data_IF_233323067647
#
_entry.id   IF_233323067647
#
_cell.length_a   1.000
_cell.length_b   1.000
_cell.length_c   1.000
_cell.angle_alpha   90.00
_cell.angle_beta   90.00
_cell.angle_gamma   90.00
#
_symmetry.space_group_name_H-M   'P 1'
#
loop_
_entity.id
_entity.type
_entity.pdbx_description
1 polymer ?
#
# COMPACT_ATOMS: atom_id res chain seq x y z
N UNK A 1 -7.76 12.22 -3.97
CA UNK A 1 -8.91 10.54 -4.03
C UNK A 1 -8.04 9.59 -3.06
N UNK A 2 -8.01 9.39 -1.46
CA UNK A 2 -7.94 8.36 -1.52
C UNK A 2 -8.69 7.27 -1.66
N UNK A 3 -7.52 6.60 -2.54
CA UNK A 3 -7.92 4.55 -2.52
C UNK A 3 -7.61 3.86 -1.46
N UNK A 4 -8.73 3.50 -0.47
CA UNK A 4 -8.18 2.82 0.30
C UNK A 4 -8.07 1.37 -0.21
N UNK A 5 -6.79 1.43 -0.41
CA UNK A 5 -5.73 -0.08 -0.73
C UNK A 5 -5.59 -0.85 0.78
N UNK A 6 -5.49 -2.21 0.46
CA UNK A 6 -5.76 -3.41 1.64
C UNK A 6 -4.35 -3.03 2.31
N UNK A 7 -3.56 -2.29 2.42
CA UNK A 7 -2.00 -1.91 3.03
C UNK A 7 -2.58 -0.85 4.07
N UNK A 8 -3.55 -0.15 3.68
CA UNK A 8 -3.65 1.52 4.82
C UNK A 8 -5.00 0.91 5.88
N UNK A 9 -5.64 -0.26 4.88
CA UNK A 9 -6.81 -0.32 5.95
C UNK A 9 -6.22 -1.07 7.84
N UNK A 10 -5.50 -2.06 7.74
CA UNK A 10 -5.10 -2.62 8.95
C UNK A 10 -4.17 -1.39 9.96
N UNK A 11 -3.65 -0.53 9.46
CA UNK A 11 -2.78 0.62 10.06
C UNK A 11 -3.95 1.44 10.58
N UNK A 12 -4.74 1.83 9.45
CA UNK A 12 -6.12 2.89 9.82
C UNK A 12 -6.92 1.99 11.12
N UNK A 13 -7.52 0.76 11.33
CA UNK A 13 -8.01 0.55 12.04
C UNK A 13 -7.20 0.47 13.62
N UNK A 14 -5.90 0.40 13.72
CA UNK A 14 -5.41 0.09 14.83
C UNK A 14 -5.21 1.82 15.35
N UNK A 15 -5.02 2.50 14.64
CA UNK A 15 -4.95 4.20 14.77
C UNK A 15 -6.40 4.75 15.26
N UNK A 16 -7.69 4.33 14.82
CA UNK A 16 -9.03 4.36 15.33
C UNK A 16 -9.02 3.62 16.78
N UNK A 17 -8.90 2.05 17.09
CA UNK A 17 -9.19 1.21 17.95
C UNK A 17 -7.79 2.18 19.59
N UNK A 18 -6.95 2.60 18.83
CA UNK A 18 -6.04 3.32 20.09
C UNK A 18 -6.50 4.63 20.37
N UNK A 19 -7.19 5.29 19.53
CA UNK A 19 -7.60 6.79 19.72
C UNK A 19 -8.95 6.79 20.59
N UNK A 20 -9.51 5.22 19.88
CA UNK A 20 -11.27 5.18 20.68
C UNK A 20 -11.03 4.78 22.08
N UNK A 21 -10.05 3.62 22.70
CA UNK A 21 -9.41 3.55 23.85
C UNK A 21 -9.08 4.56 24.82
N UNK A 22 -8.08 5.60 24.10
CA UNK A 22 -7.72 6.39 24.95
C UNK A 22 -9.08 7.47 25.18
N UNK A 23 -10.42 7.56 23.89
CA UNK A 23 -11.27 8.73 24.64
C UNK A 23 -12.34 7.96 25.55
N UNK A 24 -12.41 6.46 25.69
CA UNK A 24 -13.03 5.89 26.70
C UNK A 24 -12.77 5.52 27.67
N UNK A 25 -11.28 6.04 27.67
CA UNK A 25 -10.42 6.18 29.24
C UNK A 25 -10.78 7.65 29.93
N UNK A 26 -11.01 8.61 29.08
CA UNK A 26 -10.88 10.14 29.03
C UNK A 26 -12.55 10.38 30.10
N UNK A 27 -12.63 11.35 31.30
CA UNK A 27 -13.79 11.38 32.04
C UNK A 27 -14.61 12.26 30.91
N UNK A 28 -13.88 13.40 30.09
CA UNK A 28 -15.04 13.90 29.26
C UNK A 28 -15.63 13.55 28.42
N UNK A 29 -15.40 11.95 28.21
CA UNK A 29 -16.45 11.20 26.82
C UNK A 29 -17.13 9.68 27.87
N UNK A 30 -17.28 10.42 29.03
CA UNK A 30 -18.31 9.26 29.99
C UNK A 30 -19.50 9.08 29.63
N UNK A 31 -20.40 10.22 29.08
CA UNK A 31 -21.44 10.05 28.85
C UNK A 31 -21.85 8.94 27.56
N UNK A 32 -20.34 8.87 26.92
CA UNK A 32 -20.49 8.55 25.28
C UNK A 32 -19.56 6.94 25.32
N UNK A 33 -19.20 6.62 26.80
CA UNK A 33 -18.31 5.36 27.23
C UNK A 33 -19.31 4.26 26.24
N UNK A 34 -20.18 3.76 26.75
CA UNK A 34 -21.36 2.60 26.27
C UNK A 34 -21.12 2.67 24.52
N UNK A 35 -21.08 3.67 23.98
CA UNK A 35 -21.37 3.51 22.42
C UNK A 35 -19.78 3.50 21.86
N UNK A 36 -18.73 3.94 22.60
CA UNK A 36 -16.97 3.97 22.32
C UNK A 36 -16.69 2.71 22.79
N UNK A 37 -17.50 1.74 23.67
CA UNK A 37 -16.89 0.36 23.93
C UNK A 37 -17.38 -0.36 22.79
N UNK A 38 -18.98 -0.07 22.30
CA UNK A 38 -19.57 -0.94 21.40
C UNK A 38 -19.35 -0.59 20.22
N UNK A 39 -18.54 1.08 19.66
CA UNK A 39 -18.05 0.50 18.58
C UNK A 39 -16.64 0.00 18.48
N UNK A 40 -16.00 -0.34 19.83
CA UNK A 40 -13.90 -0.67 19.55
C UNK A 40 -14.97 -2.10 19.63
N UNK A 41 -15.72 -2.69 19.94
CA UNK A 41 -15.54 -4.31 20.04
C UNK A 41 -16.34 -4.50 18.47
N UNK A 42 -16.85 -3.80 17.48
CA UNK A 42 -16.92 -3.61 16.31
C UNK A 42 -15.85 -3.87 15.31
N UNK A 43 -15.31 -2.79 15.77
CA UNK A 43 -13.88 -2.48 15.11
C UNK A 43 -12.92 -3.68 15.17
N UNK A 44 -12.51 -4.48 16.54
CA UNK A 44 -12.18 -5.51 16.93
C UNK A 44 -12.83 -6.57 15.64
N UNK A 45 -14.10 -7.01 16.04
CA UNK A 45 -14.61 -7.74 15.01
C UNK A 45 -13.94 -7.86 13.62
N UNK A 46 -13.97 -6.42 12.88
CA UNK A 46 -13.73 -6.34 11.56
C UNK A 46 -11.95 -6.44 11.47
N UNK A 47 -10.76 -6.03 12.37
CA UNK A 47 -9.59 -6.48 12.58
C UNK A 47 -9.77 -8.10 12.44
N UNK A 48 -10.12 -8.73 13.43
CA UNK A 48 -9.94 -10.25 13.25
C UNK A 48 -10.67 -10.83 11.97
N UNK A 49 -11.54 -9.98 11.39
CA UNK A 49 -11.71 -10.46 9.70
C UNK A 49 -11.17 -10.50 9.00
N UNK A 50 -10.56 -9.71 9.09
CA UNK A 50 -8.90 -9.00 8.18
C UNK A 50 -8.06 -10.04 8.23
N UNK A 51 -7.43 -10.54 9.65
CA UNK A 51 -6.63 -11.41 10.14
C UNK A 51 -6.80 -12.45 9.70
N UNK A 52 -7.72 -12.86 9.69
CA UNK A 52 -8.31 -14.41 9.29
C UNK A 52 -8.45 -14.51 7.76
N UNK A 53 -8.12 -13.14 7.09
CA UNK A 53 -8.67 -13.28 5.48
C UNK A 53 -7.07 -13.44 4.88
N UNK A 54 -6.40 -14.91 4.60
CA UNK A 54 -5.53 -15.09 3.77
C UNK A 54 -5.08 -13.86 2.34
N UNK A 55 -6.03 -13.58 2.16
CA UNK A 55 -5.87 -12.66 0.73
C UNK A 55 -5.45 -11.22 1.02
N UNK A 56 -6.09 -10.83 2.68
CA UNK A 56 -5.50 -9.31 3.18
C UNK A 56 -4.14 -9.47 3.43
N UNK A 57 -3.94 -11.14 3.98
CA UNK A 57 -2.54 -10.82 4.59
C UNK A 57 -1.48 -11.56 3.07
N UNK A 58 -1.84 -12.05 2.28
CA UNK A 58 -0.55 -12.17 1.01
C UNK A 58 -0.94 -10.88 0.27
N UNK A 59 -1.79 -9.81 0.00
CA UNK A 59 -1.82 -8.55 -0.41
C UNK A 59 -1.07 -7.55 0.58
N UNK A 60 -0.68 -7.70 1.81
CA UNK A 60 0.28 -6.94 2.56
C UNK A 60 1.36 -7.35 2.63
N UNK A 61 1.72 -8.69 2.55
CA UNK A 61 2.77 -9.23 2.36
C UNK A 61 3.86 -8.79 0.56
N UNK A 62 2.98 -8.93 -0.38
CA UNK A 62 3.72 -8.58 -1.66
C UNK A 62 3.30 -7.20 -1.79
N UNK A 63 2.91 -5.93 -1.09
CA UNK A 63 2.85 -4.77 -1.66
C UNK A 63 4.03 -4.47 -1.38
N UNK A 64 4.74 -3.72 -2.22
CA UNK A 64 5.84 -3.34 -2.23
C UNK A 64 5.79 -1.68 -1.36
N UNK A 65 4.83 -0.93 -1.15
CA UNK A 65 5.05 0.11 -1.01
C UNK A 65 5.18 0.38 1.23
N UNK A 66 4.33 -1.61 1.56
CA UNK A 66 4.46 -1.53 2.91
C UNK A 66 5.49 -1.71 3.22
N UNK A 67 6.24 -2.93 2.85
CA UNK A 67 7.63 -2.86 2.41
C UNK A 67 8.71 -1.69 2.96
N UNK A 68 8.32 -0.71 2.01
CA UNK A 68 9.06 0.28 1.61
C UNK A 68 8.78 1.27 3.23
N UNK A 69 7.68 1.77 3.50
CA UNK A 69 7.19 2.36 4.59
C UNK A 69 7.82 1.58 5.67
N UNK A 70 7.70 0.19 6.13
CA UNK A 70 7.95 -0.13 7.26
C UNK A 70 9.87 0.53 7.49
N UNK A 71 10.78 -0.22 6.39
CA UNK A 71 11.94 -0.07 5.88
C UNK A 71 12.35 1.17 6.14
N UNK A 72 11.57 2.39 5.69
CA UNK A 72 11.58 3.78 5.96
C UNK A 72 11.65 4.36 7.42
N UNK A 73 10.11 3.42 8.68
CA UNK A 73 10.41 3.67 9.64
C UNK A 73 11.22 2.55 10.76
N UNK A 74 11.81 1.46 9.94
CA UNK A 74 12.32 0.88 11.04
C UNK A 74 13.82 0.60 11.16
N UNK A 75 14.44 1.15 9.79
CA UNK A 75 15.48 1.09 9.80
C UNK A 75 16.26 2.56 9.79
N UNK A 76 18.07 2.45 10.11
CA UNK A 76 18.40 3.56 10.20
C UNK A 76 18.24 4.50 9.23
N UNK A 77 17.81 5.81 8.99
CA UNK A 77 17.44 6.66 7.86
C UNK A 77 19.17 6.64 6.84
N UNK A 78 20.28 6.75 7.52
CA UNK A 78 21.26 6.79 6.91
C UNK A 78 21.28 4.91 6.07
N UNK A 79 21.30 3.89 6.32
CA UNK A 79 21.39 3.02 5.59
C UNK A 79 20.31 2.74 4.41
N UNK A 80 19.11 3.17 4.89
CA UNK A 80 17.99 3.41 4.16
C UNK A 80 18.18 4.23 3.30
N UNK A 81 18.70 5.43 3.40
CA UNK A 81 18.87 6.34 1.89
C UNK A 81 19.76 5.71 1.20
N UNK A 82 21.35 5.01 1.62
CA UNK A 82 22.21 4.53 0.96
C UNK A 82 21.55 3.46 -0.05
N UNK A 83 20.66 2.41 0.63
CA UNK A 83 20.26 1.20 0.20
C UNK A 83 18.87 1.98 -0.91
N UNK A 84 18.63 2.66 -0.83
CA UNK A 84 17.09 3.45 -2.11
C UNK A 84 17.58 4.39 -3.08
N UNK A 85 19.55 4.76 -2.99
CA UNK A 85 20.05 5.54 -3.65
C UNK A 85 20.32 4.54 -5.22
N UNK A 86 21.25 2.61 -4.41
CA UNK A 86 21.83 1.86 -4.87
C UNK A 86 20.88 1.46 -5.74
N UNK A 87 19.77 1.01 -4.99
CA UNK A 87 18.39 0.41 -5.59
C UNK A 87 17.87 1.63 -7.04
N UNK A 88 18.01 2.53 -6.79
CA UNK A 88 17.16 3.60 -7.78
C UNK A 88 18.82 3.70 -9.11
N UNK A 89 19.82 3.41 -8.61
CA UNK A 89 21.05 3.30 -9.71
C UNK A 89 20.62 1.91 -10.40
N UNK A 90 20.75 0.81 -9.74
CA UNK A 90 20.33 -0.53 -11.04
C UNK A 90 19.19 -0.49 -11.73
N UNK A 91 18.07 0.39 -11.56
CA UNK A 91 16.70 0.17 -11.82
C UNK A 91 17.21 1.52 -13.02
N UNK A 92 17.86 2.75 -13.03
CA UNK A 92 18.02 3.83 -14.07
C UNK A 92 18.63 3.05 -15.07
N UNK A 93 19.97 2.08 -14.59
CA UNK A 93 20.80 1.09 -15.67
C UNK A 93 19.91 0.03 -16.52
N UNK A 94 18.41 -0.78 -15.56
CA UNK A 94 17.92 -1.55 -16.38
C UNK A 94 16.75 -0.69 -17.36
N UNK A 95 16.45 0.34 -16.47
CA UNK A 95 14.94 1.26 -17.74
C UNK A 95 15.87 2.01 -18.93
N UNK A 96 17.21 2.24 -19.23
CA UNK A 96 17.72 2.77 -20.06
C UNK A 96 18.24 1.18 -20.92
N UNK A 97 18.32 0.40 -20.79
CA UNK A 97 18.65 -1.15 -21.36
C UNK A 97 17.43 -1.57 -21.78
N UNK A 98 15.95 -1.27 -21.43
CA UNK A 98 14.68 -1.57 -22.40
C UNK A 98 14.22 -0.70 -23.15
N UNK A 99 14.43 0.94 -22.72
CA UNK A 99 14.06 1.74 -23.56
C UNK A 99 14.92 1.86 -25.37
N UNK A 100 16.28 1.49 -25.03
CA UNK A 100 17.05 1.24 -26.20
C UNK A 100 16.79 -0.20 -27.00
N UNK A 101 16.07 -1.02 -26.35
CA UNK A 101 15.67 -2.21 -26.83
C UNK A 101 14.11 -2.09 -27.61
N UNK A 102 13.48 -1.06 -27.76
CA UNK A 102 12.10 -0.86 -28.28
C UNK A 102 12.16 -0.78 -29.54
N UNK A 103 11.88 -1.96 -30.51
CA UNK A 103 11.85 -1.81 -31.77
C UNK A 103 10.87 -0.69 -31.87
N UNK A 104 12.04 -0.07 -32.90
CA UNK A 104 11.44 0.99 -33.86
C UNK A 104 10.14 0.01 -35.33
N UNK A 105 9.26 -0.20 -35.10
CA UNK A 105 8.58 -1.07 -36.36
C UNK A 105 7.01 -1.07 -36.14
N UNK A 106 6.37 0.34 -36.19
CA UNK A 106 5.30 0.64 -36.68
C UNK A 106 5.14 1.92 -37.53
N UNK A 107 5.54 1.94 -38.57
CA UNK A 107 5.88 2.98 -39.29
C UNK A 107 5.93 2.04 -41.06
N UNK A 108 6.12 0.45 -41.49
CA UNK A 108 6.28 -0.37 -42.52
C UNK A 108 5.45 -0.57 -42.75
N UNK A 109 3.97 -0.60 -42.57
CA UNK A 109 2.64 -1.33 -43.25
C UNK A 109 1.49 0.07 -43.39
N UNK A 110 2.11 0.64 -44.83
CA UNK A 110 1.53 1.52 -45.27
C UNK A 110 2.28 1.35 -46.99
N UNK A 111 1.04 0.42 -47.67
CA UNK A 111 1.46 0.41 -48.92
C UNK A 111 1.46 -1.66 -49.19
N UNK A 112 0.36 -2.76 -49.17
CA UNK A 112 0.17 -3.56 -50.10
C UNK A 112 -1.22 -3.81 -49.98
N UNK A 113 -1.81 -3.85 -51.11
CA UNK A 113 -2.77 -4.72 -51.70
C UNK A 113 -4.34 -3.73 -50.88
N UNK A 114 -4.94 -3.16 -51.73
CA UNK A 114 -6.02 -3.00 -52.31
C UNK A 114 -6.60 -4.00 -52.66
N UNK A 115 -7.65 -4.69 -52.39
CA UNK A 115 -8.91 -4.87 -53.17
C UNK A 115 -9.78 -6.31 -52.59
N UNK A 116 -10.92 -6.24 -51.83
CA UNK A 116 -11.90 -7.38 -52.22
C UNK A 116 -13.51 -6.42 -51.96
N UNK A 117 -14.09 -6.60 -53.68
CA UNK A 117 -15.12 -6.48 -53.95
C UNK A 117 -15.72 -7.16 -54.63
#
# INVERSE_FOLDING_TARGET
MFMPTVWHTIPTLETLQDKWETFAAMQKFHKLKWSIEKGLAKLNKDYQFLDQNNVVFISLALDPNFKLEYAKESWDSKYFGEGMAALEQVFDIYAAGVASKTPQSANDAVLDSGKYT
#
